data_IF_840528535940
#
_entry.id   IF_840528535940
#
_cell.length_a   1.000
_cell.length_b   1.000
_cell.length_c   1.000
_cell.angle_alpha   90.00
_cell.angle_beta   90.00
_cell.angle_gamma   90.00
#
_symmetry.space_group_name_H-M   'P 1'
#
loop_
_entity.id
_entity.type
_entity.pdbx_description
1 polymer ?
#
# COMPACT_ATOMS: atom_id res chain seq x y z
N UNK A 1 -8.20 -1.79 -24.34
CA UNK A 1 -7.74 -0.60 -23.97
C UNK A 1 -8.23 -0.48 -23.02
N UNK A 2 -7.37 -0.28 -21.67
CA UNK A 2 -7.81 -0.16 -20.24
C UNK A 2 -7.23 1.68 -20.25
N UNK A 3 -7.96 2.57 -19.83
CA UNK A 3 -7.35 3.90 -19.73
C UNK A 3 -6.88 3.24 -18.34
N UNK A 4 -5.32 3.56 -17.93
CA UNK A 4 -4.58 3.70 -16.55
C UNK A 4 -4.85 5.02 -16.54
N UNK A 5 -6.25 5.95 -15.47
CA UNK A 5 -6.27 6.72 -14.95
C UNK A 5 -4.51 6.93 -14.07
N UNK A 6 -3.87 7.65 -14.61
CA UNK A 6 -2.89 8.20 -13.58
C UNK A 6 -3.40 8.54 -12.85
N UNK A 7 -2.91 8.85 -11.38
CA UNK A 7 -3.43 9.75 -10.53
C UNK A 7 -3.14 11.29 -10.43
N UNK A 8 -2.86 11.40 -11.81
CA UNK A 8 -2.40 12.77 -12.70
C UNK A 8 -3.95 13.47 -12.53
N UNK A 9 -5.22 13.02 -12.68
CA UNK A 9 -6.26 13.49 -12.90
C UNK A 9 -7.06 14.35 -11.88
N UNK A 10 -6.08 14.36 -10.38
CA UNK A 10 -6.95 15.70 -9.70
C UNK A 10 -6.01 16.97 -9.92
N UNK A 11 -6.89 18.04 -9.61
CA UNK A 11 -6.15 19.05 -9.51
C UNK A 11 -5.49 19.25 -8.35
N UNK A 12 -5.74 18.45 -7.56
CA UNK A 12 -5.47 19.23 -6.28
C UNK A 12 -5.15 17.59 -5.44
N UNK A 13 -4.02 17.23 -4.80
CA UNK A 13 -3.53 16.46 -3.83
C UNK A 13 -3.92 17.09 -2.32
N UNK A 14 -4.50 16.52 -1.66
CA UNK A 14 -4.80 16.24 -0.15
C UNK A 14 -4.32 15.48 0.79
N UNK A 15 -3.81 15.96 1.82
CA UNK A 15 -2.94 15.04 2.71
C UNK A 15 -3.46 15.45 3.88
N UNK A 16 -2.90 14.02 5.18
CA UNK A 16 -3.09 14.84 6.54
C UNK A 16 -1.52 15.02 6.88
N UNK A 17 -1.66 16.45 7.29
CA UNK A 17 -0.11 16.24 7.97
C UNK A 17 0.82 15.26 9.08
N UNK A 18 1.72 15.41 8.29
CA UNK A 18 2.75 14.41 9.54
C UNK A 18 2.54 14.84 11.22
N UNK A 19 2.48 13.84 12.12
CA UNK A 19 2.34 14.13 13.40
C UNK A 19 1.17 14.95 13.44
N UNK A 20 -0.40 15.38 13.07
CA UNK A 20 -1.51 15.43 12.86
C UNK A 20 -2.16 14.59 14.62
N UNK A 21 -2.60 15.44 15.02
CA UNK A 21 -3.54 14.85 16.67
C UNK A 21 -4.40 14.28 16.05
N UNK A 22 -5.31 13.12 15.79
CA UNK A 22 -6.51 12.93 15.31
C UNK A 22 -7.11 12.35 16.69
N UNK A 23 -6.84 12.47 17.72
CA UNK A 23 -7.25 12.43 18.92
C UNK A 23 -8.11 13.79 19.78
N UNK A 24 -9.33 14.22 19.83
CA UNK A 24 -10.26 15.10 20.59
C UNK A 24 -10.37 15.07 21.82
N UNK A 25 -10.19 16.23 22.50
CA UNK A 25 -10.28 15.90 23.96
C UNK A 25 -12.05 17.11 24.00
N UNK A 26 -12.74 17.16 25.23
CA UNK A 26 -13.60 18.21 25.19
C UNK A 26 -13.40 19.31 25.53
N UNK A 27 -12.64 19.52 26.33
CA UNK A 27 -12.17 20.68 27.04
C UNK A 27 -10.96 21.26 26.24
N UNK A 28 -10.33 20.93 25.42
CA UNK A 28 -9.23 21.55 24.47
C UNK A 28 -9.43 21.66 23.12
N UNK A 29 -9.14 22.55 22.14
CA UNK A 29 -9.27 23.16 21.03
C UNK A 29 -7.56 21.87 20.21
N UNK A 30 -8.45 21.21 19.56
CA UNK A 30 -7.75 19.75 18.50
C UNK A 30 -7.60 20.58 17.18
N UNK A 31 -6.26 20.41 16.78
CA UNK A 31 -5.95 21.16 15.74
C UNK A 31 -5.33 20.27 14.26
N UNK A 32 -6.48 19.75 13.84
CA UNK A 32 -5.74 18.77 12.34
C UNK A 32 -5.43 19.61 11.33
N UNK A 33 -4.06 19.51 11.07
CA UNK A 33 -3.27 20.29 9.91
C UNK A 33 -3.98 19.43 8.30
N UNK A 34 -4.49 19.98 7.54
CA UNK A 34 -3.76 19.22 6.38
C UNK A 34 -2.92 19.97 4.99
N UNK A 35 -2.56 19.36 4.48
CA UNK A 35 -1.58 19.74 3.11
C UNK A 35 -2.25 19.61 2.01
N UNK A 36 -2.11 20.93 1.34
CA UNK A 36 -3.25 20.65 -0.62
C UNK A 36 -2.22 21.55 -0.64
N UNK A 37 -2.05 20.44 -2.26
CA UNK A 37 -1.40 20.51 -3.55
C UNK A 37 -1.22 20.61 -4.77
N UNK A 38 -1.14 22.05 -5.05
CA UNK A 38 -2.10 22.56 -6.38
C UNK A 38 -1.12 21.28 -7.19
N UNK A 39 -1.72 20.54 -8.30
CA UNK A 39 -1.12 19.39 -9.50
C UNK A 39 -1.31 19.99 -10.74
N UNK A 40 -1.91 20.82 -11.19
CA UNK A 40 -1.86 21.83 -12.19
C UNK A 40 -0.68 22.73 -12.44
N UNK A 41 -0.37 22.90 -13.85
CA UNK A 41 0.80 23.74 -14.30
C UNK A 41 -0.06 25.53 -13.95
N UNK A 42 -1.30 25.66 -13.94
CA UNK A 42 -1.78 27.12 -13.37
C UNK A 42 -1.98 27.15 -11.66
N UNK A 43 -2.51 28.49 -11.70
CA UNK A 43 -2.99 29.22 -10.44
C UNK A 43 -4.32 28.26 -10.33
N UNK A 44 -4.73 27.98 -8.60
CA UNK A 44 -5.84 27.32 -8.75
C UNK A 44 -6.43 28.30 -7.40
N UNK A 45 -7.23 28.96 -7.76
CA UNK A 45 -8.37 29.65 -6.38
C UNK A 45 -9.25 28.72 -6.26
N UNK A 46 -8.99 28.26 -4.35
CA UNK A 46 -9.86 27.19 -3.67
C UNK A 46 -10.43 27.67 -2.12
N UNK A 47 -11.59 27.02 -2.56
CA UNK A 47 -12.16 27.06 -1.19
C UNK A 47 -12.38 25.68 -0.29
N UNK A 48 -11.77 26.10 1.34
CA UNK A 48 -11.60 24.81 2.12
C UNK A 48 -13.15 25.16 3.03
N UNK A 49 -13.03 23.58 3.23
CA UNK A 49 -14.16 23.21 4.07
C UNK A 49 -14.21 21.85 4.68
N UNK A 50 -14.79 21.57 6.29
CA UNK A 50 -14.74 20.87 6.44
C UNK A 50 -16.11 20.17 7.48
N UNK A 51 -16.11 19.00 7.52
CA UNK A 51 -17.34 18.62 8.47
C UNK A 51 -16.84 17.40 9.29
N UNK A 52 -17.20 17.44 10.40
CA UNK A 52 -17.70 16.68 11.90
C UNK A 52 -18.84 16.65 12.19
N UNK A 53 -19.39 15.31 12.80
CA UNK A 53 -20.48 15.68 13.34
C UNK A 53 -20.76 16.06 14.76
N UNK A 54 -21.06 16.96 15.18
CA UNK A 54 -21.54 17.38 16.78
C UNK A 54 -20.96 18.45 17.36
N UNK A 55 -19.48 18.89 16.17
CA UNK A 55 -18.09 19.42 16.94
C UNK A 55 -18.33 20.10 15.73
N UNK A 56 -18.47 21.43 16.05
CA UNK A 56 -17.88 22.33 15.55
C UNK A 56 -16.72 22.92 14.38
N UNK A 57 -16.23 23.18 13.72
CA UNK A 57 -15.49 23.33 13.09
C UNK A 57 -14.81 24.98 12.99
N UNK A 58 -13.64 25.41 12.86
CA UNK A 58 -12.83 26.29 12.24
C UNK A 58 -11.70 25.90 11.41
N UNK A 59 -11.90 26.73 10.35
CA UNK A 59 -10.88 26.60 9.11
C UNK A 59 -9.99 27.53 8.44
N UNK A 60 -8.35 27.66 8.86
CA UNK A 60 -7.51 28.81 8.73
C UNK A 60 -6.57 28.20 7.78
N UNK A 61 -6.33 29.00 6.61
CA UNK A 61 -7.30 30.34 5.80
C UNK A 61 -8.11 29.28 5.21
N UNK A 62 -9.55 29.75 5.23
CA UNK A 62 -10.65 29.54 4.63
C UNK A 62 -10.75 29.77 2.57
N UNK A 63 -10.02 29.86 2.09
CA UNK A 63 -9.52 29.94 1.00
C UNK A 63 -8.14 30.41 0.58
N UNK A 64 -7.67 29.50 -0.46
CA UNK A 64 -6.02 30.42 -1.32
C UNK A 64 -6.02 30.65 -1.76
N UNK A 65 -5.03 31.17 -3.02
CA UNK A 65 -4.61 30.59 -4.59
C UNK A 65 -3.61 30.24 -3.95
N UNK A 66 -3.42 28.77 -4.85
CA UNK A 66 -2.23 27.39 -4.92
C UNK A 66 -1.49 28.04 -6.33
N UNK A 67 -0.13 28.47 -6.17
CA UNK A 67 0.67 28.30 -7.18
C UNK A 67 0.64 27.01 -7.94
N UNK A 68 1.46 26.83 -9.58
CA UNK A 68 1.68 25.26 -9.51
C UNK A 68 2.77 24.60 -9.17
N UNK A 69 2.35 23.57 -8.59
CA UNK A 69 3.27 22.37 -7.63
C UNK A 69 3.35 23.14 -6.47
N UNK A 70 2.78 24.44 -6.04
CA UNK A 70 3.12 24.90 -4.63
C UNK A 70 2.05 24.09 -2.91
N UNK A 71 2.15 23.76 -2.53
CA UNK A 71 1.74 23.04 -1.24
C UNK A 71 1.54 24.55 -0.43
N UNK A 72 0.10 24.09 0.65
CA UNK A 72 -0.14 24.95 1.54
C UNK A 72 -1.06 24.21 2.65
N UNK A 73 -0.87 24.11 3.94
CA UNK A 73 -0.93 23.86 5.18
C UNK A 73 -2.57 24.59 5.33
N UNK A 74 -3.55 23.65 5.61
CA UNK A 74 -4.74 23.90 6.32
C UNK A 74 -5.01 23.36 7.31
N UNK A 75 -5.57 24.22 8.43
CA UNK A 75 -5.72 23.69 10.13
C UNK A 75 -7.46 23.69 10.24
N UNK A 76 -8.06 23.08 10.27
CA UNK A 76 -9.28 22.52 10.77
C UNK A 76 -8.82 22.35 12.14
N UNK A 77 -9.52 23.46 12.83
CA UNK A 77 -9.74 23.33 14.76
C UNK A 77 -11.04 23.00 15.13
N UNK A 78 -11.40 21.68 15.95
CA UNK A 78 -12.19 21.26 16.64
C UNK A 78 -12.31 22.09 17.60
N UNK A 79 -13.16 22.59 18.36
CA UNK A 79 -13.78 23.71 19.14
C UNK A 79 -14.21 22.75 20.03
N UNK A 80 -14.09 23.20 21.36
CA UNK A 80 -14.96 22.95 22.79
C UNK A 80 -16.31 22.74 22.29
N UNK A 81 -17.06 21.53 22.89
CA UNK A 81 -18.04 20.98 22.76
C UNK A 81 -18.99 21.02 24.00
N UNK A 82 -20.04 21.76 23.92
CA UNK A 82 -20.97 21.48 25.63
C UNK A 82 -21.90 20.41 25.72
N UNK A 83 -21.98 19.42 24.44
CA UNK A 83 -23.08 18.51 24.67
C UNK A 83 -22.20 17.27 24.79
N UNK A 84 -23.13 16.44 25.27
CA UNK A 84 -22.49 15.07 25.60
C UNK A 84 -21.59 14.07 24.22
N UNK A 85 -20.78 13.55 24.17
CA UNK A 85 -20.35 12.29 23.16
C UNK A 85 -21.47 11.75 23.27
N UNK A 86 -21.66 11.10 22.38
CA UNK A 86 -22.65 9.64 22.12
C UNK A 86 -22.11 8.82 20.92
N UNK A 87 -20.67 9.35 20.19
CA UNK A 87 -19.92 8.48 19.63
C UNK A 87 -18.49 8.54 19.98
N UNK A 88 -17.50 7.40 19.91
CA UNK A 88 -16.68 7.41 20.40
C UNK A 88 -15.62 7.92 19.54
N UNK A 89 -16.61 7.56 18.37
CA UNK A 89 -15.52 7.66 17.13
C UNK A 89 -15.88 8.68 15.96
N UNK A 90 -15.83 9.81 15.07
CA UNK A 90 -16.60 10.32 14.09
C UNK A 90 -15.50 10.34 13.01
N UNK A 91 -16.49 10.30 12.08
CA UNK A 91 -15.75 11.18 10.66
C UNK A 91 -15.59 12.17 10.38
N UNK A 92 -14.71 12.98 10.39
CA UNK A 92 -13.98 14.54 9.83
C UNK A 92 -13.97 14.25 8.48
N UNK A 93 -14.67 14.60 7.56
CA UNK A 93 -14.37 15.00 6.15
C UNK A 93 -13.95 16.19 6.06
N UNK A 94 -12.57 16.42 5.25
CA UNK A 94 -12.44 17.87 4.43
C UNK A 94 -12.52 18.19 3.20
N UNK A 95 -12.54 19.48 2.98
CA UNK A 95 -13.15 19.55 1.64
C UNK A 95 -12.09 20.37 0.96
N UNK A 96 -11.98 20.26 -0.09
CA UNK A 96 -11.15 21.47 -0.93
C UNK A 96 -12.33 21.39 -2.64
N UNK A 97 -12.99 23.00 -2.51
CA UNK A 97 -13.62 22.99 -3.42
C UNK A 97 -12.55 23.99 -4.43
N UNK A 98 -12.63 23.71 -5.83
CA UNK A 98 -12.19 24.29 -6.76
C UNK A 98 -13.06 23.94 -8.15
N UNK A 99 -13.30 25.31 -8.37
CA UNK A 99 -14.85 25.53 -9.00
C UNK A 99 -15.98 25.37 -9.33
N UNK A 100 -16.32 24.86 -7.66
CA UNK A 100 -17.55 24.58 -7.04
C UNK A 100 -17.52 22.48 -7.40
N UNK A 101 -16.38 22.15 -7.97
CA UNK A 101 -16.24 20.62 -7.49
C UNK A 101 -15.40 20.12 -6.20
N UNK A 102 -16.18 19.37 -5.20
CA UNK A 102 -15.62 19.34 -3.88
C UNK A 102 -14.28 17.80 -4.69
N UNK A 103 -13.30 18.21 -3.80
CA UNK A 103 -12.49 17.09 -3.54
C UNK A 103 -12.32 16.74 -2.11
N UNK A 104 -12.02 15.46 -1.76
CA UNK A 104 -12.23 14.74 -0.09
C UNK A 104 -11.30 14.45 0.30
N UNK A 105 -10.88 14.53 1.02
CA UNK A 105 -9.95 13.63 2.32
C UNK A 105 -10.19 13.16 3.75
N UNK A 106 -10.89 12.36 4.40
CA UNK A 106 -11.58 12.22 5.56
C UNK A 106 -10.23 11.48 6.48
N UNK A 107 -10.41 12.00 7.67
CA UNK A 107 -9.97 11.22 8.88
C UNK A 107 -10.75 10.79 10.13
N UNK A 108 -10.66 9.72 10.90
CA UNK A 108 -11.49 9.28 11.56
C UNK A 108 -10.49 10.05 12.93
N UNK A 109 -11.48 10.19 13.41
CA UNK A 109 -10.98 11.51 14.79
C UNK A 109 -11.57 10.61 15.98
N UNK A 110 -10.94 10.41 17.11
CA UNK A 110 -11.11 9.31 18.08
C UNK A 110 -12.09 10.61 19.13
N UNK A 111 -12.83 10.50 19.73
CA UNK A 111 -13.26 11.62 20.61
C UNK A 111 -13.58 11.65 22.35
N UNK A 112 -11.78 10.44 22.46
CA UNK A 112 -11.95 10.11 23.72
C UNK A 112 -10.02 10.14 24.16
N UNK A 113 -9.85 10.25 25.12
CA UNK A 113 -8.17 10.69 25.35
C UNK A 113 -7.90 9.10 25.41
N UNK A 114 -7.00 8.61 24.29
CA UNK A 114 -6.02 7.50 23.98
C UNK A 114 -5.09 7.62 24.51
N UNK A 115 -4.67 6.81 25.56
CA UNK A 115 -3.34 6.45 26.33
C UNK A 115 -2.40 5.36 25.33
N UNK A 116 -2.57 5.21 24.31
CA UNK A 116 -1.81 4.22 23.66
C UNK A 116 -1.02 4.83 23.42
N UNK A 117 0.41 4.31 23.32
CA UNK A 117 1.87 4.50 22.92
C UNK A 117 2.31 3.77 22.14
N UNK A 118 2.06 3.89 21.09
CA UNK A 118 2.33 2.71 19.53
C UNK A 118 4.05 3.61 18.95
N UNK A 119 4.71 2.54 19.64
CA UNK A 119 6.05 2.74 18.54
C UNK A 119 6.34 1.49 17.51
N UNK A 120 5.06 1.08 16.96
CA UNK A 120 5.53 -0.27 15.84
C UNK A 120 5.12 0.63 14.42
N UNK A 121 6.16 0.36 13.66
CA UNK A 121 6.06 0.79 12.14
C UNK A 121 4.81 0.28 11.79
N UNK A 122 3.96 0.59 10.73
CA UNK A 122 3.02 0.15 10.02
C UNK A 122 3.54 -1.05 9.17
N UNK A 123 2.53 -2.06 9.00
CA UNK A 123 2.92 -3.39 8.16
C UNK A 123 2.89 -2.97 7.18
N UNK A 124 3.41 -3.48 5.70
CA UNK A 124 3.20 -3.49 4.60
C UNK A 124 3.44 -4.84 4.06
N UNK A 125 2.28 -5.43 3.45
CA UNK A 125 2.36 -6.30 2.29
C UNK A 125 2.16 -6.16 0.29
N UNK A 126 2.74 -6.63 -0.21
CA UNK A 126 2.69 -6.45 -1.39
C UNK A 126 2.65 -7.46 -2.12
N UNK A 127 2.08 -7.39 -3.73
CA UNK A 127 2.21 -8.29 -4.91
C UNK A 127 2.97 -7.24 -6.16
N UNK A 128 3.88 -7.78 -6.41
CA UNK A 128 3.69 -7.18 -8.05
C UNK A 128 3.42 -7.82 -9.32
N UNK A 129 3.17 -7.33 -10.58
CA UNK A 129 2.69 -7.75 -11.55
C UNK A 129 3.05 -7.06 -13.06
N UNK A 130 4.07 -7.66 -13.72
CA UNK A 130 4.45 -7.21 -14.59
C UNK A 130 5.98 -7.49 -15.28
N UNK A 131 6.58 -7.33 -16.07
CA UNK A 131 8.12 -7.66 -16.11
C UNK A 131 8.58 -6.73 -17.47
N UNK A 132 9.43 -6.11 -16.90
CA UNK A 132 10.22 -5.20 -17.99
C UNK A 132 11.64 -5.42 -18.49
N UNK A 133 11.57 -6.74 -18.52
CA UNK A 133 13.22 -6.93 -18.92
C UNK A 133 13.28 -7.15 -20.39
N UNK A 134 12.21 -6.99 -21.42
CA UNK A 134 11.98 -7.18 -22.68
C UNK A 134 11.90 -5.10 -23.15
N UNK A 135 12.01 -4.37 -21.98
CA UNK A 135 10.99 -3.06 -22.50
C UNK A 135 12.67 -2.16 -22.08
N UNK A 136 13.42 -2.62 -21.13
CA UNK A 136 14.53 -2.29 -20.71
C UNK A 136 15.46 -0.65 -21.43
N UNK A 137 15.50 -0.93 -22.82
CA UNK A 137 15.35 -0.03 -23.38
C UNK A 137 15.01 1.38 -24.05
N UNK A 138 15.12 2.63 -24.14
CA UNK A 138 14.42 3.98 -24.25
C UNK A 138 13.82 4.19 -25.36
N UNK A 139 14.14 3.65 -26.15
CA UNK A 139 13.00 3.32 -27.47
C UNK A 139 11.93 2.33 -27.53
N UNK A 140 11.46 1.58 -26.42
CA UNK A 140 10.53 0.45 -26.34
C UNK A 140 10.08 0.41 -24.96
N UNK A 141 10.48 1.20 -23.75
CA UNK A 141 10.37 1.14 -22.32
C UNK A 141 8.79 1.49 -22.60
N UNK A 142 7.99 2.38 -23.47
CA UNK A 142 7.10 3.00 -23.35
C UNK A 142 5.79 1.99 -23.27
N UNK A 143 6.31 0.95 -24.12
CA UNK A 143 5.52 -0.32 -24.32
C UNK A 143 5.02 -1.21 -23.41
N UNK A 144 5.79 -1.30 -22.51
CA UNK A 144 5.92 -2.32 -21.43
C UNK A 144 5.65 -1.46 -19.97
N UNK A 145 4.47 -2.09 -19.19
CA UNK A 145 4.03 -1.95 -17.86
C UNK A 145 4.43 -2.30 -17.04
N UNK A 146 4.13 -1.92 -15.62
CA UNK A 146 3.85 -2.79 -14.51
C UNK A 146 3.30 -2.28 -13.79
N UNK A 147 2.90 -2.95 -12.57
CA UNK A 147 1.57 -2.78 -11.81
C UNK A 147 2.55 -3.34 -10.18
N UNK A 148 1.94 -2.62 -9.22
CA UNK A 148 1.60 -2.99 -7.77
C UNK A 148 0.42 -3.28 -6.85
N UNK A 149 0.18 -4.04 -6.44
CA UNK A 149 -0.67 -3.81 -5.44
C UNK A 149 0.29 -3.64 -4.10
N UNK A 150 -0.14 -2.95 -2.84
CA UNK A 150 0.17 -2.64 -1.74
C UNK A 150 -1.14 -2.45 -0.65
N UNK A 151 -1.15 -3.53 0.47
CA UNK A 151 -1.71 -3.18 1.37
C UNK A 151 -0.63 -2.89 2.46
N UNK A 152 -1.40 -2.23 3.44
CA UNK A 152 -0.75 -1.83 4.53
C UNK A 152 -2.12 -1.41 6.16
N UNK A 153 -1.56 -1.75 7.36
CA UNK A 153 -2.34 -1.97 8.40
C UNK A 153 -1.01 -1.59 9.45
N UNK A 154 -2.11 -1.07 10.02
CA UNK A 154 -1.95 -1.00 11.60
C UNK A 154 -2.57 -0.41 12.21
N UNK A 155 -2.85 -2.13 13.28
CA UNK A 155 -3.19 -2.21 14.13
C UNK A 155 -4.34 -1.62 15.32
N UNK A 156 -2.47 -0.22 15.93
CA UNK A 156 -2.42 -0.10 16.95
C UNK A 156 -2.94 1.37 17.29
N UNK A 157 -2.16 2.17 16.27
CA UNK A 157 -2.66 3.70 16.13
C UNK A 157 -3.28 3.99 15.14
N UNK A 158 -3.34 2.92 13.59
CA UNK A 158 -3.92 3.40 12.60
C UNK A 158 -3.16 3.74 11.54
N UNK A 159 -3.43 3.76 10.47
CA UNK A 159 -2.49 4.42 9.18
C UNK A 159 -2.78 6.04 9.09
N UNK A 160 -2.29 7.15 9.00
CA UNK A 160 -2.25 8.37 8.94
C UNK A 160 -2.20 8.55 7.19
N UNK A 161 -1.31 8.27 6.60
CA UNK A 161 -0.75 8.24 5.25
C UNK A 161 -0.20 7.34 4.38
N UNK A 162 -0.37 7.44 3.24
CA UNK A 162 0.43 6.46 2.31
C UNK A 162 0.29 7.25 1.12
N UNK A 163 2.55 7.34 0.96
CA UNK A 163 2.84 8.30 0.04
C UNK A 163 3.46 7.62 -1.31
N UNK A 164 3.15 7.24 -2.62
CA UNK A 164 4.23 7.08 -3.47
C UNK A 164 4.89 8.10 -3.98
N UNK A 165 6.38 7.84 -4.64
CA UNK A 165 7.38 8.25 -5.61
C UNK A 165 7.57 7.89 -6.74
N UNK A 166 7.24 7.98 -8.16
CA UNK A 166 6.63 8.98 -8.06
C UNK A 166 4.90 8.91 -7.41
N UNK A 167 4.23 9.85 -7.55
CA UNK A 167 2.87 9.86 -7.51
C UNK A 167 2.50 8.78 -8.07
N UNK A 168 1.41 8.16 -8.03
CA UNK A 168 0.44 7.19 -8.83
C UNK A 168 -0.50 6.37 -8.19
N UNK A 169 -0.62 6.23 -6.54
CA UNK A 169 -1.41 5.44 -5.66
C UNK A 169 -2.72 5.96 -5.92
N UNK A 170 -3.64 4.99 -6.16
CA UNK A 170 -5.19 4.63 -6.39
C UNK A 170 -5.56 3.77 -5.36
N UNK A 171 -6.42 3.97 -4.46
CA UNK A 171 -6.99 3.61 -2.85
C UNK A 171 -8.22 2.94 -3.31
N UNK A 172 -8.52 1.77 -3.12
CA UNK A 172 -9.77 0.75 -3.64
C UNK A 172 -10.09 -0.23 -2.58
N UNK A 173 -10.74 0.03 -1.43
CA UNK A 173 -11.90 1.25 -1.32
C UNK A 173 -10.93 2.86 -0.90
N UNK A 174 -11.65 3.55 -1.10
CA UNK A 174 -11.46 5.18 0.13
C UNK A 174 -10.92 4.80 1.18
N UNK A 175 -9.76 5.19 0.91
CA UNK A 175 -8.83 5.68 2.17
C UNK A 175 -9.13 6.97 3.19
N UNK A 176 -9.29 7.05 4.62
CA UNK A 176 -9.82 6.95 5.52
C UNK A 176 -8.42 7.03 6.33
N UNK A 177 -7.90 8.12 7.03
CA UNK A 177 -6.57 9.00 7.86
C UNK A 177 -6.84 7.96 9.19
N UNK A 178 -6.10 8.07 9.79
CA UNK A 178 -6.43 7.06 11.66
C UNK A 178 -7.02 5.78 11.42
N UNK A 179 -7.35 5.04 10.14
CA UNK A 179 -8.14 3.61 9.76
C UNK A 179 -6.92 2.15 10.21
N UNK A 180 -7.62 1.61 10.97
CA UNK A 180 -6.87 0.84 11.66
C UNK A 180 -6.91 -0.68 10.66
N UNK A 181 -8.35 -0.55 9.82
CA UNK A 181 -8.81 -1.66 8.99
C UNK A 181 -7.19 -1.53 7.13
N UNK A 182 -7.06 -2.64 7.38
CA UNK A 182 -6.22 -3.23 6.31
C UNK A 182 -6.41 -2.18 4.51
N UNK A 183 -5.57 -1.06 4.50
CA UNK A 183 -5.56 -0.37 3.39
C UNK A 183 -4.77 -0.69 2.32
N UNK A 184 -5.84 -0.99 1.01
CA UNK A 184 -5.05 -1.68 -0.02
C UNK A 184 -5.12 -0.54 -1.35
N UNK A 185 -3.93 -0.26 -2.19
CA UNK A 185 -3.39 0.69 -2.64
C UNK A 185 -3.16 0.04 -4.14
N UNK A 186 -3.19 0.89 -5.58
CA UNK A 186 -2.74 -0.14 -6.40
C UNK A 186 -1.83 1.49 -7.47
N UNK A 187 -0.85 1.32 -7.59
CA UNK A 187 0.18 1.83 -8.39
C UNK A 187 0.62 1.00 -9.29
N UNK A 188 0.67 1.96 -10.44
CA UNK A 188 0.56 1.54 -12.00
C UNK A 188 2.15 2.39 -13.12
N UNK A 189 2.91 1.98 -13.57
CA UNK A 189 3.69 2.38 -14.46
C UNK A 189 4.60 1.86 -15.53
N UNK A 190 4.55 3.08 -16.75
CA UNK A 190 5.29 2.54 -17.87
C UNK A 190 7.29 2.10 -17.32
N UNK A 191 7.21 0.64 -17.97
CA UNK A 191 9.13 0.64 -17.78
C UNK A 191 9.97 1.49 -18.06
N UNK A 192 9.47 2.55 -18.41
CA UNK A 192 10.46 4.11 -18.63
C UNK A 192 10.62 4.36 -16.71
N UNK A 193 9.67 4.15 -15.95
CA UNK A 193 9.62 4.73 -14.40
C UNK A 193 9.84 2.94 -13.99
N UNK A 194 10.89 2.77 -13.87
CA UNK A 194 11.00 1.18 -13.29
C UNK A 194 11.38 1.18 -11.66
N UNK A 195 10.55 2.33 -10.71
CA UNK A 195 11.20 2.65 -9.39
C UNK A 195 10.10 2.77 -9.18
N UNK A 196 10.10 2.95 -8.08
CA UNK A 196 8.91 3.61 -7.23
C UNK A 196 9.24 3.42 -5.34
N UNK A 197 9.12 4.38 -4.61
CA UNK A 197 9.37 4.28 -3.03
C UNK A 197 8.25 4.78 -2.53
N UNK A 198 7.69 4.01 -1.87
CA UNK A 198 6.83 4.24 -0.70
C UNK A 198 6.62 4.65 0.40
N UNK A 199 6.13 5.29 1.68
CA UNK A 199 5.95 5.62 2.58
C UNK A 199 5.06 5.53 3.24
N UNK A 200 4.65 4.92 4.54
CA UNK A 200 3.72 5.02 5.48
C UNK A 200 3.69 5.03 6.93
N UNK A 201 2.79 6.31 6.92
CA UNK A 201 3.24 6.91 8.44
C UNK A 201 1.57 6.34 9.29
N UNK A 202 1.95 6.25 10.52
CA UNK A 202 1.03 6.15 11.34
C UNK A 202 0.27 7.56 11.87
N UNK A 203 -0.37 7.27 12.95
CA UNK A 203 -1.26 8.63 13.69
C UNK A 203 -0.40 8.88 14.94
N UNK A 204 1.12 7.53 15.27
CA UNK A 204 2.07 8.30 16.59
C UNK A 204 3.13 8.67 15.36
N UNK A 205 3.38 8.95 14.48
CA UNK A 205 4.65 9.41 13.17
C UNK A 205 5.54 7.82 13.32
N UNK A 206 5.41 6.72 13.81
CA UNK A 206 6.17 5.62 13.00
C UNK A 206 5.77 5.10 11.72
N UNK A 207 6.72 5.61 10.34
CA UNK A 207 7.28 5.37 9.54
C UNK A 207 7.70 3.92 9.25
N UNK A 208 6.89 3.38 7.90
CA UNK A 208 8.46 2.36 6.86
C UNK A 208 8.02 3.15 5.73
N UNK A 209 9.29 3.17 5.24
CA UNK A 209 10.16 3.03 3.87
C UNK A 209 10.15 1.99 3.00
N UNK A 210 9.42 1.91 1.71
CA UNK A 210 9.89 0.28 1.03
C UNK A 210 9.93 1.12 -0.50
N UNK A 211 11.19 0.39 -1.14
CA UNK A 211 11.41 1.18 -2.52
C UNK A 211 11.27 -0.26 -3.14
N UNK A 212 10.35 -0.11 -4.54
CA UNK A 212 10.71 -1.60 -5.54
C UNK A 212 11.34 -0.96 -6.63
N UNK A 213 11.91 -2.26 -7.55
CA UNK A 213 12.54 -1.62 -8.93
C UNK A 213 11.68 -3.04 -9.23
N UNK A 214 11.40 -2.77 -10.67
CA UNK A 214 10.98 -3.83 -11.37
C UNK A 214 12.07 -4.70 -12.02
N UNK A 215 13.18 -4.04 -12.13
CA UNK A 215 14.67 -5.06 -12.47
C UNK A 215 15.07 -5.61 -11.48
N UNK A 216 15.04 -5.17 -10.33
CA UNK A 216 15.67 -6.05 -8.87
C UNK A 216 14.50 -6.49 -8.17
N UNK A 217 13.33 -7.30 -8.50
CA UNK A 217 12.52 -8.32 -7.81
C UNK A 217 13.49 -9.16 -7.13
N UNK A 218 13.16 -8.81 -5.69
CA UNK A 218 13.72 -10.40 -4.79
C UNK A 218 12.25 -11.12 -4.90
N UNK A 219 12.55 -12.42 -4.53
CA UNK A 219 11.53 -13.57 -4.68
C UNK A 219 10.41 -13.18 -2.73
N UNK A 220 9.43 -13.61 -3.19
CA UNK A 220 8.54 -13.71 -2.14
C UNK A 220 9.00 -14.87 -1.34
N UNK A 221 8.56 -14.67 -0.12
CA UNK A 221 9.16 -15.69 0.69
C UNK A 221 7.94 -16.92 0.46
N UNK A 222 7.15 -16.78 -0.33
CA UNK A 222 6.17 -17.73 -0.82
C UNK A 222 7.07 -18.79 -2.21
N UNK A 223 6.85 -18.05 -2.73
CA UNK A 223 7.77 -18.37 -3.89
C UNK A 223 9.54 -19.27 -3.64
N UNK A 224 10.04 -18.78 -2.41
CA UNK A 224 11.21 -18.93 -2.31
C UNK A 224 10.83 -20.33 -1.20
N UNK A 225 9.85 -20.67 -1.13
CA UNK A 225 9.29 -21.97 -0.49
C UNK A 225 9.13 -22.83 -0.88
N UNK A 226 8.54 -22.56 -2.03
CA UNK A 226 7.94 -23.75 -3.17
C UNK A 226 8.75 -23.45 -3.87
N UNK A 227 10.31 -22.99 -4.41
CA UNK A 227 11.52 -23.71 -4.53
C UNK A 227 12.04 -24.57 -4.16
N UNK A 228 11.86 -24.60 -2.89
CA UNK A 228 12.59 -25.11 -1.86
C UNK A 228 11.96 -26.41 -1.65
N UNK A 229 10.66 -26.61 -1.41
CA UNK A 229 9.91 -27.78 -1.65
C UNK A 229 9.97 -28.85 -2.84
N UNK A 230 9.97 -27.77 -4.23
CA UNK A 230 10.41 -28.95 -5.40
C UNK A 230 11.54 -29.37 -5.08
N UNK A 231 12.93 -28.86 -4.91
CA UNK A 231 14.04 -29.40 -4.86
C UNK A 231 14.10 -30.42 -4.01
N UNK A 232 13.43 -30.26 -2.79
CA UNK A 232 13.49 -31.69 -2.18
C UNK A 232 12.62 -32.95 -2.42
N UNK A 233 11.50 -32.38 -2.96
CA UNK A 233 10.65 -33.30 -3.47
C UNK A 233 11.41 -33.65 -5.03
N UNK A 234 11.54 -33.33 -5.76
CA UNK A 234 12.89 -33.52 -6.61
C UNK A 234 13.83 -34.40 -6.26
N UNK A 235 14.60 -34.28 -5.48
CA UNK A 235 15.68 -35.11 -4.91
C UNK A 235 15.67 -36.42 -4.58
N UNK A 236 14.06 -36.69 -3.32
CA UNK A 236 13.06 -37.74 -2.96
C UNK A 236 12.66 -38.77 -4.47
N UNK A 237 12.76 -37.92 -5.43
CA UNK A 237 11.30 -38.92 -6.79
C UNK A 237 13.22 -39.39 -7.35
N UNK A 238 14.64 -38.84 -7.66
CA UNK A 238 15.89 -39.35 -7.50
C UNK A 238 16.24 -40.81 -7.19
N UNK A 239 15.80 -40.58 -5.53
CA UNK A 239 16.66 -41.82 -4.72
C UNK A 239 15.56 -42.68 -4.99
N UNK A 240 14.17 -42.36 -4.94
CA UNK A 240 13.49 -43.55 -4.97
C UNK A 240 13.43 -44.29 -6.22
N UNK A 241 14.43 -43.93 -7.40
CA UNK A 241 14.17 -43.84 -8.70
C UNK A 241 15.71 -45.38 -9.13
N UNK A 242 16.79 -44.43 -8.46
CA UNK A 242 17.96 -45.35 -8.11
C UNK A 242 17.33 -46.58 -6.97
N UNK A 243 16.52 -46.04 -5.75
CA UNK A 243 16.23 -47.46 -5.63
C UNK A 243 15.62 -48.54 -6.09
N UNK A 244 14.49 -48.24 -6.76
CA UNK A 244 13.88 -48.92 -7.64
C UNK A 244 14.54 -49.88 -9.21
N UNK A 245 15.70 -48.80 -9.60
CA UNK A 245 16.41 -49.54 -10.58
C UNK A 245 17.36 -50.50 -9.59
N UNK A 246 18.04 -50.51 -8.75
CA UNK A 246 18.89 -51.08 -7.87
C UNK A 246 17.70 -52.72 -7.17
N UNK A 247 16.32 -52.52 -6.80
CA UNK A 247 15.58 -53.97 -6.38
C UNK A 247 15.22 -54.64 -7.97
N UNK A 248 14.85 -53.57 -8.93
CA UNK A 248 14.51 -54.33 -10.66
C UNK A 248 16.02 -55.48 -11.15
N UNK A 249 17.30 -54.76 -10.39
CA UNK A 249 18.49 -55.39 -11.16
C UNK A 249 18.74 -56.81 -10.59
N UNK A 250 18.56 -56.59 -8.76
CA UNK A 250 18.54 -57.46 -7.54
C UNK A 250 17.59 -58.72 -7.85
N UNK A 251 16.20 -58.72 -8.54
CA UNK A 251 15.55 -59.83 -8.76
C UNK A 251 15.37 -60.07 -9.74
N UNK A 252 16.22 -59.31 -11.04
CA UNK A 252 16.70 -59.81 -12.31
C UNK A 252 17.73 -60.90 -11.93
N UNK A 253 18.85 -60.53 -11.17
CA UNK A 253 19.94 -61.57 -10.89
C UNK A 253 19.70 -63.10 -10.26
N UNK A 254 18.71 -62.96 -9.48
CA UNK A 254 18.19 -64.08 -9.33
C UNK A 254 17.45 -65.24 -10.36
N UNK A 255 16.81 -64.72 -11.05
CA UNK A 255 16.41 -65.74 -12.12
C UNK A 255 16.73 -66.29 -12.98
N UNK A 256 18.37 -65.66 -13.37
CA UNK A 256 19.13 -66.45 -14.53
C UNK A 256 19.91 -67.68 -13.49
N UNK A 257 18.96 -68.82 -13.53
CA UNK A 257 19.62 -69.91 -13.28
C UNK A 257 19.57 -70.90 -14.12
N UNK A 258 20.14 -71.07 -15.09
CA UNK A 258 19.79 -72.09 -16.24
C UNK A 258 20.14 -73.44 -16.02
N UNK A 259 18.88 -74.30 -16.48
CA UNK A 259 18.60 -75.70 -16.12
C UNK A 259 19.77 -76.52 -17.10
N UNK A 260 20.84 -76.95 -16.00
CA UNK A 260 21.96 -77.99 -16.57
C UNK A 260 21.15 -79.22 -17.32
N UNK A 261 21.08 -79.28 -18.72
CA UNK A 261 20.53 -80.09 -19.76
C UNK A 261 21.42 -81.84 -19.29
N UNK A 262 20.22 -82.53 -18.71
CA UNK A 262 20.64 -83.96 -18.34
C UNK A 262 21.06 -84.87 -19.44
N UNK A 263 22.08 -85.40 -20.02
CA UNK A 263 22.51 -85.99 -21.10
C UNK A 263 22.21 -87.81 -20.76
N UNK A 264 20.96 -88.13 -21.02
CA UNK A 264 20.96 -89.77 -20.92
C UNK A 264 21.93 -90.92 -21.74
N UNK A 265 22.50 -91.71 -21.06
CA UNK A 265 23.00 -92.63 -21.62
C UNK A 265 22.24 -93.95 -20.75
#
# INVERSE_FOLDING_TARGET
MGNARSAIDHPVAIEVSSGANLHYHPDLMTQIPFDVKNNLYGPLNVLFGAKLNDVPQKILPQRAILQPSNSITVTVTLQKMTSPITNPISNLTFYVFVQNKPFTRSAIVSLYPQTDNDWTPPKINYKFKGDCTLYSEPQNCEKGFWSLELAAQDDESGILKILSEPYGLLFEPYFMAGTKELVTAHYTATCCKSKVDFWVEDVKGNFVKQSFDVFNQSLLAGEIAAIVVGVFLLLFIIVAVIVAIIFIRQKNKRSLVIPKARSSS
#
